data_IF_346523734387
#
_entry.id   IF_346523734387
#
_cell.length_a   1.000
_cell.length_b   1.000
_cell.length_c   1.000
_cell.angle_alpha   90.00
_cell.angle_beta   90.00
_cell.angle_gamma   90.00
#
_symmetry.space_group_name_H-M   'P 1'
#
loop_
_entity.id
_entity.type
_entity.pdbx_description
1 polymer ?
#
# COMPACT_ATOMS: atom_id res chain seq x y z
N UNK A 1 1.21 7.71 14.00
CA UNK A 1 -0.48 7.35 13.16
C UNK A 1 0.05 5.80 12.74
N UNK A 2 -1.78 5.37 13.01
CA UNK A 2 -1.42 4.20 12.35
C UNK A 2 -2.63 3.72 11.38
N UNK A 3 -2.10 2.60 10.43
CA UNK A 3 -3.11 2.97 9.09
C UNK A 3 -4.06 3.33 9.34
N UNK A 4 -5.58 2.70 10.25
CA UNK A 4 -6.18 3.32 10.43
C UNK A 4 -7.11 4.74 10.67
N UNK A 5 -5.60 5.80 11.37
CA UNK A 5 -5.91 6.86 11.31
C UNK A 5 -5.82 7.59 10.12
N UNK A 6 -4.47 7.16 8.83
CA UNK A 6 -4.48 7.17 7.79
C UNK A 6 -6.10 7.30 6.86
N UNK A 7 -6.71 6.25 7.20
CA UNK A 7 -7.96 5.56 6.49
C UNK A 7 -9.06 6.82 6.88
N UNK A 8 -9.10 6.91 7.75
CA UNK A 8 -9.86 8.01 8.50
C UNK A 8 -10.20 9.37 7.57
N UNK A 9 -9.13 9.33 7.29
CA UNK A 9 -8.41 10.97 6.51
C UNK A 9 -9.39 10.31 4.84
N UNK A 10 -9.04 9.65 4.52
CA UNK A 10 -9.32 9.08 3.23
C UNK A 10 -10.87 8.98 2.91
N UNK A 11 -10.97 8.62 3.95
CA UNK A 11 -12.68 8.29 4.61
C UNK A 11 -13.39 9.66 3.75
N UNK A 12 -12.79 10.77 4.35
CA UNK A 12 -13.48 12.19 4.53
C UNK A 12 -13.22 12.42 3.08
N UNK A 13 -12.47 12.49 2.17
CA UNK A 13 -12.23 12.84 0.73
C UNK A 13 -13.94 13.24 0.05
N UNK A 14 -14.02 14.39 -0.38
CA UNK A 14 -15.35 14.44 -1.07
C UNK A 14 -15.70 13.18 -1.93
N UNK A 15 -14.42 12.76 -2.86
CA UNK A 15 -15.14 12.10 -4.08
C UNK A 15 -13.56 11.26 -4.52
N UNK A 16 -13.34 10.29 -5.07
CA UNK A 16 -12.81 9.60 -5.70
C UNK A 16 -11.80 10.26 -6.49
N UNK A 17 -11.05 9.90 -6.98
CA UNK A 17 -9.71 9.14 -6.80
C UNK A 17 -8.84 9.80 -5.85
N UNK A 18 -8.66 8.73 -4.78
CA UNK A 18 -7.72 9.02 -3.71
C UNK A 18 -6.42 9.20 -4.39
N UNK A 19 -5.44 10.70 -4.08
CA UNK A 19 -4.44 10.41 -5.05
C UNK A 19 -3.10 10.07 -4.23
N UNK A 20 -2.27 9.69 -4.60
CA UNK A 20 -0.98 9.38 -4.07
C UNK A 20 -0.09 10.48 -2.93
N UNK A 21 -0.04 11.67 -3.95
CA UNK A 21 0.43 12.79 -3.40
C UNK A 21 0.04 12.95 -2.06
N UNK A 22 -1.32 13.20 -2.09
CA UNK A 22 -2.45 13.23 -0.68
C UNK A 22 -1.91 12.31 0.34
N UNK A 23 -1.86 11.21 0.49
CA UNK A 23 -1.29 10.19 0.96
C UNK A 23 0.25 10.54 1.57
N UNK A 24 1.36 10.53 0.70
CA UNK A 24 2.35 11.26 1.38
C UNK A 24 2.53 12.31 1.89
N UNK A 25 1.64 13.03 1.93
CA UNK A 25 1.54 14.47 2.70
C UNK A 25 0.83 13.96 3.91
N UNK A 26 -0.08 13.69 4.18
CA UNK A 26 -0.83 12.99 5.37
C UNK A 26 0.36 12.09 5.99
N UNK A 27 0.90 10.99 5.50
CA UNK A 27 1.78 10.28 5.99
C UNK A 27 3.05 11.25 7.13
N UNK A 28 3.54 11.77 5.73
CA UNK A 28 4.64 13.20 6.13
C UNK A 28 4.16 13.98 7.52
N UNK A 29 2.95 14.73 7.51
CA UNK A 29 2.65 15.52 8.32
C UNK A 29 1.96 14.53 9.86
N UNK A 30 1.82 13.15 9.90
CA UNK A 30 0.93 13.35 10.79
C UNK A 30 1.68 11.56 11.49
N UNK A 31 2.49 10.87 10.43
CA UNK A 31 3.34 9.86 11.24
C UNK A 31 4.30 10.02 11.61
N UNK A 32 4.45 10.13 12.92
CA UNK A 32 5.59 10.96 13.69
C UNK A 32 7.27 9.97 13.13
N UNK A 33 7.21 8.61 13.25
CA UNK A 33 8.42 7.89 12.82
C UNK A 33 8.79 8.51 11.40
N UNK A 34 8.30 9.23 10.49
CA UNK A 34 8.50 9.43 8.63
C UNK A 34 8.60 10.68 8.55
N UNK A 35 10.13 11.29 8.62
CA UNK A 35 10.43 12.49 8.09
C UNK A 35 10.05 13.02 6.88
N UNK A 36 10.96 12.41 5.52
CA UNK A 36 10.11 12.34 4.18
C UNK A 36 10.38 11.10 3.79
N UNK A 37 8.99 11.24 2.41
CA UNK A 37 9.01 10.21 1.32
C UNK A 37 9.66 10.50 0.14
N UNK A 38 10.75 9.79 -0.41
CA UNK A 38 10.87 10.17 -1.72
C UNK A 38 11.00 9.24 -2.70
N UNK A 39 10.45 10.21 -3.60
CA UNK A 39 9.97 8.68 -5.04
C UNK A 39 11.08 9.23 -6.22
N UNK A 40 11.67 7.66 -6.76
CA UNK A 40 12.12 7.49 -7.91
C UNK A 40 12.02 6.45 -8.75
N UNK A 41 12.11 7.01 -10.25
CA UNK A 41 11.41 6.33 -11.22
C UNK A 41 13.46 5.30 -11.36
N UNK A 42 13.57 4.16 -11.36
CA UNK A 42 14.88 3.71 -11.93
C UNK A 42 14.76 2.94 -12.95
N UNK A 43 15.50 3.01 -13.96
CA UNK A 43 15.58 2.94 -15.33
C UNK A 43 16.52 1.06 -15.24
N UNK A 44 15.78 -0.09 -14.99
CA UNK A 44 16.02 -1.50 -15.38
C UNK A 44 16.86 -1.96 -16.77
N UNK A 45 17.46 -3.00 -16.71
CA UNK A 45 18.16 -4.11 -18.04
C UNK A 45 16.26 -4.40 -18.38
N UNK A 46 15.99 -4.31 -17.32
CA UNK A 46 14.24 -5.17 -18.63
C UNK A 46 13.21 -4.70 -17.46
N UNK A 47 11.76 -4.51 -17.82
CA UNK A 47 10.66 -3.86 -17.34
C UNK A 47 10.43 -5.37 -16.06
N UNK A 48 10.38 -4.66 -14.90
CA UNK A 48 9.38 -5.79 -14.13
C UNK A 48 8.25 -4.99 -13.61
N UNK A 49 7.72 -4.22 -13.71
CA UNK A 49 6.66 -3.75 -13.15
C UNK A 49 7.00 -3.42 -11.96
N UNK A 50 7.75 -3.22 -10.86
CA UNK A 50 7.78 -3.68 -9.45
C UNK A 50 8.18 -2.04 -8.72
N UNK A 51 7.89 -1.98 -7.76
CA UNK A 51 8.48 -0.98 -6.64
C UNK A 51 8.39 -1.21 -5.46
N UNK A 52 9.81 -0.64 -4.99
CA UNK A 52 10.14 -1.05 -3.20
C UNK A 52 10.37 -0.20 -2.72
N UNK A 53 9.91 -0.56 -1.05
CA UNK A 53 9.87 0.71 0.03
C UNK A 53 11.56 0.40 0.58
N UNK A 54 12.07 1.21 1.35
CA UNK A 54 13.09 1.38 1.83
C UNK A 54 13.32 2.50 2.77
N UNK A 55 13.55 2.05 4.27
CA UNK A 55 14.09 3.09 5.11
C UNK A 55 15.40 3.34 5.06
N UNK A 56 15.44 4.75 5.33
CA UNK A 56 16.66 5.12 5.27
C UNK A 56 17.05 5.67 6.50
N UNK A 57 18.19 5.92 7.16
CA UNK A 57 18.96 6.77 7.84
C UNK A 57 18.19 7.42 9.05
N UNK A 58 18.37 6.97 10.53
CA UNK A 58 17.51 7.77 11.30
C UNK A 58 18.18 9.02 11.75
N UNK A 59 17.06 9.90 11.65
CA UNK A 59 17.56 11.51 11.64
C UNK A 59 16.68 12.05 12.68
N UNK A 60 17.05 13.28 13.34
CA UNK A 60 16.78 13.72 14.21
C UNK A 60 16.79 15.56 14.19
N UNK A 61 15.20 16.26 14.32
CA UNK A 61 16.09 17.55 14.46
C UNK A 61 16.72 18.52 15.23
N UNK A 62 16.59 17.71 16.80
CA UNK A 62 17.28 18.21 18.09
C UNK A 62 17.55 17.08 18.41
N UNK A 63 18.39 16.94 19.74
CA UNK A 63 18.55 16.20 20.67
C UNK A 63 17.06 15.57 21.59
N UNK A 64 16.55 16.57 21.33
CA UNK A 64 15.46 16.80 22.34
C UNK A 64 14.02 15.99 21.78
N UNK A 65 14.35 16.09 20.33
CA UNK A 65 12.89 15.47 19.24
C UNK A 65 13.15 14.66 18.88
N UNK A 66 12.00 13.39 18.38
CA UNK A 66 11.88 12.39 18.33
C UNK A 66 12.62 11.88 17.16
N UNK A 67 13.32 10.76 16.96
CA UNK A 67 13.95 10.10 15.87
C UNK A 67 12.61 10.09 14.98
N UNK A 68 13.17 10.10 13.34
CA UNK A 68 12.29 9.82 12.24
C UNK A 68 13.35 9.21 11.59
N UNK A 69 13.04 9.04 10.22
CA UNK A 69 13.37 8.16 9.19
C UNK A 69 12.85 8.62 7.83
N UNK A 70 13.91 8.58 6.74
CA UNK A 70 13.40 9.16 5.81
C UNK A 70 13.01 7.47 5.03
N UNK A 71 11.67 7.58 3.87
CA UNK A 71 11.39 6.70 3.34
C UNK A 71 11.83 7.02 1.86
N UNK A 72 12.54 6.14 1.13
CA UNK A 72 12.73 5.89 -0.17
C UNK A 72 11.76 4.75 -0.83
N UNK A 73 10.79 5.17 -1.81
CA UNK A 73 10.31 4.22 -2.74
C UNK A 73 10.86 4.46 -4.13
N UNK A 74 11.28 3.13 -4.69
CA UNK A 74 11.82 3.07 -6.05
C UNK A 74 10.95 2.44 -6.47
N UNK A 75 10.28 2.64 -8.15
CA UNK A 75 9.89 1.90 -8.67
C UNK A 75 10.28 1.78 -10.40
N UNK A 76 9.96 0.83 -11.02
CA UNK A 76 10.37 0.84 -12.37
C UNK A 76 9.94 1.56 -13.44
N UNK A 77 10.80 2.47 -14.11
CA UNK A 77 10.21 3.11 -15.02
C UNK A 77 9.40 3.09 -16.19
N UNK A 78 9.48 1.94 -16.22
CA UNK A 78 8.39 0.86 -17.54
C UNK A 78 6.81 1.26 -16.84
N UNK A 79 6.38 1.97 -15.32
CA UNK A 79 5.12 1.68 -15.30
C UNK A 79 4.87 3.03 -15.56
N UNK A 80 5.83 4.12 -15.62
CA UNK A 80 5.06 5.31 -16.43
C UNK A 80 3.95 5.37 -17.56
N UNK A 81 4.44 4.16 -18.27
CA UNK A 81 3.70 3.87 -19.46
C UNK A 81 1.87 2.99 -19.19
N UNK A 82 2.10 3.11 -17.36
CA UNK A 82 0.57 2.36 -16.60
C UNK A 82 0.73 2.97 -15.20
N UNK A 83 0.03 4.43 -15.51
CA UNK A 83 -0.41 4.97 -14.61
C UNK A 83 -0.95 4.65 -13.38
N UNK A 84 -2.22 3.49 -13.44
CA UNK A 84 -2.89 2.52 -12.80
C UNK A 84 -2.29 2.17 -11.83
N UNK A 85 -1.39 1.42 -12.47
CA UNK A 85 -0.60 0.07 -12.09
C UNK A 85 0.56 0.74 -11.29
N UNK A 86 1.21 1.77 -11.30
CA UNK A 86 2.03 3.14 -11.06
C UNK A 86 1.62 3.14 -9.39
N UNK A 87 0.49 4.07 -9.42
CA UNK A 87 -0.20 4.49 -8.20
C UNK A 87 -0.92 3.32 -7.56
N UNK A 88 -1.08 2.24 -7.55
CA UNK A 88 -1.45 0.92 -7.09
C UNK A 88 0.36 0.59 -6.35
N UNK A 89 1.00 0.06 -7.56
CA UNK A 89 2.77 -0.20 -6.59
C UNK A 89 2.89 0.93 -5.82
N UNK A 90 3.23 1.97 -6.04
CA UNK A 90 3.68 2.95 -5.28
C UNK A 90 3.04 3.15 -3.82
N UNK A 91 1.29 3.19 -3.53
CA UNK A 91 0.94 3.26 -2.37
C UNK A 91 0.70 1.67 -1.68
N UNK A 92 0.79 0.81 -2.33
CA UNK A 92 1.65 -0.62 -1.35
C UNK A 92 3.05 -0.51 -0.92
N UNK A 93 3.62 0.12 -1.41
CA UNK A 93 5.15 0.56 -1.16
C UNK A 93 5.08 1.38 0.20
N UNK A 94 4.01 2.61 0.11
CA UNK A 94 3.69 3.05 0.83
C UNK A 94 3.12 2.97 2.27
N UNK A 95 2.73 2.02 2.26
CA UNK A 95 1.81 0.95 3.28
C UNK A 95 2.67 0.29 4.38
N UNK A 96 4.41 0.28 3.56
CA UNK A 96 5.25 -0.17 4.66
C UNK A 96 5.44 0.59 5.54
N UNK A 97 5.06 1.38 5.62
CA UNK A 97 5.76 2.97 6.52
C UNK A 97 4.74 2.88 8.01
N UNK A 98 3.75 1.80 7.99
CA UNK A 98 2.90 0.92 9.27
C UNK A 98 3.66 -0.07 9.71
N UNK A 99 4.49 -0.79 9.07
CA UNK A 99 5.05 -1.93 9.56
C UNK A 99 5.91 -1.87 10.66
N UNK A 100 5.95 -3.01 11.89
CA UNK A 100 6.60 -3.54 12.75
C UNK A 100 7.94 -3.34 12.47
N UNK A 101 8.26 -3.57 13.73
CA UNK A 101 10.37 -4.04 13.49
C UNK A 101 10.12 -5.45 12.85
N UNK A 102 9.43 -6.29 13.33
CA UNK A 102 9.23 -7.64 12.57
C UNK A 102 9.03 -7.66 11.45
N UNK A 103 8.03 -7.03 10.68
CA UNK A 103 7.35 -7.10 9.70
C UNK A 103 8.55 -6.66 8.47
N UNK A 104 9.46 -5.39 8.83
CA UNK A 104 10.26 -5.23 8.14
C UNK A 104 11.82 -5.88 7.77
N UNK A 105 11.67 -6.03 6.29
CA UNK A 105 12.90 -6.20 5.55
C UNK A 105 14.31 -6.19 5.56
N UNK A 106 14.67 -5.91 7.07
CA UNK A 106 16.31 -4.57 7.13
C UNK A 106 17.09 -5.24 7.27
N UNK A 107 17.05 -6.55 6.93
CA UNK A 107 18.57 -7.91 7.24
C UNK A 107 18.60 -8.71 5.81
N UNK A 108 19.52 -8.80 5.72
CA UNK A 108 19.58 -10.27 4.53
C UNK A 108 19.21 -11.62 4.82
N UNK A 109 19.09 -11.93 6.37
CA UNK A 109 18.42 -13.22 6.51
C UNK A 109 16.58 -13.00 6.38
N UNK A 110 16.38 -11.93 6.56
CA UNK A 110 14.90 -11.69 6.46
C UNK A 110 14.50 -11.75 4.98
N UNK A 111 15.20 -10.83 4.28
CA UNK A 111 15.59 -10.66 2.65
C UNK A 111 15.82 -12.55 2.31
N UNK A 112 16.26 -13.47 2.70
CA UNK A 112 16.60 -14.17 1.57
C UNK A 112 15.31 -15.41 2.63
N UNK A 113 14.86 -14.84 3.75
CA UNK A 113 13.68 -15.97 4.02
C UNK A 113 12.20 -15.51 3.17
N UNK A 114 12.36 -14.11 3.02
CA UNK A 114 11.05 -13.32 2.34
C UNK A 114 11.07 -14.66 1.30
N UNK A 115 11.88 -14.55 0.40
CA UNK A 115 12.59 -14.96 -0.55
C UNK A 115 11.76 -16.46 -0.70
N UNK A 116 12.49 -17.03 0.16
CA UNK A 116 11.49 -18.47 0.01
C UNK A 116 10.32 -18.54 0.22
N UNK A 117 9.90 -17.99 1.30
CA UNK A 117 8.53 -17.87 1.46
C UNK A 117 7.51 -17.20 0.40
N UNK A 118 7.88 -16.37 -0.68
CA UNK A 118 6.95 -15.54 -1.79
C UNK A 118 7.34 -17.24 -2.76
N UNK A 119 8.27 -17.87 -3.11
CA UNK A 119 8.63 -19.03 -3.46
C UNK A 119 7.81 -20.29 -3.46
N UNK A 120 7.54 -20.47 -1.77
CA UNK A 120 7.29 -21.74 -1.69
C UNK A 120 5.87 -21.54 -0.98
N UNK A 121 4.98 -20.64 -1.10
CA UNK A 121 4.11 -19.91 0.08
C UNK A 121 3.39 -20.79 1.11
N UNK A 122 4.49 -20.73 2.27
CA UNK A 122 3.96 -21.05 3.89
C UNK A 122 2.94 -21.00 4.17
N UNK A 123 2.67 -22.57 4.82
CA UNK A 123 1.17 -22.45 5.13
C UNK A 123 1.22 -21.12 6.59
N UNK A 124 -0.61 -20.82 6.92
CA UNK A 124 -0.46 -19.39 7.54
C UNK A 124 0.54 -19.43 8.97
N UNK A 125 0.33 -20.98 10.08
CA UNK A 125 1.25 -20.68 10.79
C UNK A 125 2.48 -20.99 11.03
N UNK A 126 3.50 -20.99 9.92
CA UNK A 126 4.78 -20.76 9.52
C UNK A 126 5.03 -19.59 8.63
N UNK A 127 4.24 -18.78 8.66
CA UNK A 127 4.37 -17.41 7.71
C UNK A 127 5.00 -16.94 8.56
N UNK A 128 6.17 -16.11 7.95
CA UNK A 128 6.97 -15.04 8.78
C UNK A 128 5.79 -13.36 8.52
N UNK A 129 5.96 -12.92 9.83
CA UNK A 129 5.49 -11.24 9.74
C UNK A 129 6.06 -10.66 8.56
N UNK A 130 7.41 -10.94 7.83
CA UNK A 130 7.13 -10.22 6.77
C UNK A 130 7.03 -10.15 5.69
N UNK A 131 6.38 -11.63 5.86
CA UNK A 131 5.53 -12.26 4.82
C UNK A 131 4.23 -11.91 4.82
N UNK A 132 3.29 -11.56 6.20
CA UNK A 132 1.92 -11.34 6.38
C UNK A 132 1.89 -9.77 5.84
N UNK A 133 3.30 -8.99 6.41
CA UNK A 133 2.94 -7.86 5.85
C UNK A 133 3.12 -7.55 4.50
N UNK A 134 3.55 -8.16 3.90
CA UNK A 134 3.36 -8.24 2.05
C UNK A 134 2.03 -8.34 1.83
N UNK A 135 1.66 -9.42 2.16
CA UNK A 135 -0.25 -9.21 1.79
C UNK A 135 -1.23 -8.46 2.78
N UNK A 136 -1.05 -7.88 3.80
CA UNK A 136 -1.28 -6.86 4.22
C UNK A 136 -1.24 -5.28 3.89
N UNK A 137 -0.14 -5.21 3.19
CA UNK A 137 0.09 -3.44 2.22
C UNK A 137 -0.53 -3.79 1.36
N UNK A 138 -0.76 -5.20 0.48
CA UNK A 138 -1.90 -5.25 -0.64
C UNK A 138 -2.98 -4.79 -0.44
N UNK A 139 -3.71 -5.22 0.96
CA UNK A 139 -4.84 -5.24 1.07
C UNK A 139 -4.88 -3.39 1.81
N UNK A 140 -4.10 -3.11 2.44
CA UNK A 140 -4.11 -1.39 2.70
C UNK A 140 -4.08 -0.89 1.40
N UNK A 141 -3.21 -1.25 0.49
CA UNK A 141 -3.85 -0.04 -0.31
C UNK A 141 -4.53 -0.39 -1.45
N UNK A 142 -5.16 -1.46 -1.34
CA UNK A 142 -6.53 -1.65 -2.31
C UNK A 142 -7.63 -0.79 -1.27
N UNK A 143 -7.75 -0.62 0.12
CA UNK A 143 -8.90 -0.18 0.94
C UNK A 143 -8.77 1.28 0.82
N UNK A 144 -7.51 1.84 0.60
CA UNK A 144 -7.01 3.15 1.23
C UNK A 144 -7.33 4.04 -0.66
N UNK A 145 -7.21 3.39 -1.55
CA UNK A 145 -7.34 3.57 -3.20
C UNK A 145 -9.01 3.37 -3.62
N UNK A 146 -9.56 2.51 -2.79
CA UNK A 146 -11.16 2.07 -2.66
C UNK A 146 -11.96 2.31 -1.67
N UNK A 147 -12.36 3.51 -1.00
CA UNK A 147 -12.43 3.85 0.54
C UNK A 147 -13.99 3.17 0.14
N UNK A 148 -14.32 2.33 1.61
CA UNK A 148 -16.01 1.43 1.84
C UNK A 148 -17.22 2.08 1.28
N UNK A 149 -16.84 3.76 1.88
CA UNK A 149 -17.72 4.64 1.59
C UNK A 149 -18.34 4.80 0.03
N UNK A 150 -17.03 4.70 -0.88
CA UNK A 150 -17.54 4.93 -2.26
C UNK A 150 -17.60 3.85 -2.72
N UNK A 151 -16.75 2.43 -2.33
CA UNK A 151 -17.03 1.10 -3.05
C UNK A 151 -18.25 0.40 -2.47
N UNK A 152 -18.61 0.69 -1.42
CA UNK A 152 -20.35 0.21 -1.26
C UNK A 152 -21.06 0.60 -2.36
N UNK A 153 -21.07 1.63 -2.58
CA UNK A 153 -22.54 2.12 -3.15
C UNK A 153 -22.35 1.83 -5.06
N UNK A 154 -21.23 1.17 -5.37
CA UNK A 154 -21.79 -0.14 -6.60
C UNK A 154 -21.27 -1.35 -6.47
N UNK A 155 -21.05 -1.76 -5.41
CA UNK A 155 -20.96 -3.22 -5.18
C UNK A 155 -22.23 -3.86 -5.62
N UNK A 156 -23.46 -3.50 -5.72
CA UNK A 156 -24.65 -3.94 -6.44
C UNK A 156 -24.58 -4.04 -7.63
N UNK A 157 -24.73 -2.96 -8.33
CA UNK A 157 -24.45 -2.92 -9.73
C UNK A 157 -23.49 -3.62 -10.24
N UNK A 158 -22.08 -4.06 -9.99
CA UNK A 158 -20.86 -4.55 -10.44
C UNK A 158 -21.91 -6.06 -10.03
N UNK A 159 -21.91 -6.58 -8.87
CA UNK A 159 -22.63 -7.76 -8.57
C UNK A 159 -24.03 -8.33 -9.79
N UNK A 160 -24.49 -7.09 -10.42
CA UNK A 160 -25.37 -7.48 -11.11
C UNK A 160 -24.82 -7.48 -12.84
N UNK A 161 -24.00 -6.95 -12.95
CA UNK A 161 -23.07 -6.87 -14.23
C UNK A 161 -23.52 -6.10 -14.88
N UNK A 162 -24.17 -4.82 -14.01
CA UNK A 162 -24.58 -3.45 -14.68
C UNK A 162 -22.78 -2.55 -14.76
N UNK A 163 -22.17 -2.84 -13.88
CA UNK A 163 -20.74 -1.91 -13.61
C UNK A 163 -19.73 -3.27 -14.18
N UNK A 164 -18.89 -2.99 -15.13
CA UNK A 164 -17.74 -4.01 -14.92
C UNK A 164 -16.19 -3.73 -14.70
N UNK A 165 -15.32 -4.46 -14.21
CA UNK A 165 -14.28 -4.14 -14.45
C UNK A 165 -13.32 -2.89 -14.64
N UNK A 166 -13.88 -2.65 -15.56
CA UNK A 166 -13.43 -1.23 -16.35
C UNK A 166 -13.86 0.03 -15.90
N UNK A 167 -15.02 -0.18 -15.71
CA UNK A 167 -15.84 0.97 -15.40
C UNK A 167 -15.27 1.42 -13.53
N UNK A 168 -15.21 0.27 -12.98
CA UNK A 168 -14.63 0.55 -11.43
C UNK A 168 -13.26 1.04 -11.07
N UNK A 169 -12.20 0.55 -12.54
CA UNK A 169 -11.11 0.79 -12.30
C UNK A 169 -11.02 1.97 -12.92
N UNK A 170 -12.08 2.52 -13.46
CA UNK A 170 -12.02 4.17 -14.12
C UNK A 170 -11.96 4.74 -13.26
N UNK A 171 -12.71 4.78 -11.86
CA UNK A 171 -13.76 5.42 -11.34
C UNK A 171 -12.62 5.74 -9.90
N UNK A 172 -12.11 4.55 -9.61
CA UNK A 172 -11.21 4.90 -8.75
C UNK A 172 -9.50 4.74 -8.90
N UNK A 173 -9.75 4.51 -10.15
CA UNK A 173 -7.53 4.75 -11.07
C UNK A 173 -7.17 3.39 -10.67
N UNK A 174 -7.47 2.28 -9.73
CA UNK A 174 -7.12 0.99 -9.89
C UNK A 174 -6.59 0.62 -10.94
N UNK A 175 -5.88 -0.75 -11.17
CA UNK A 175 -5.99 -1.23 -12.20
C UNK A 175 -6.73 -2.49 -12.22
N UNK A 176 -7.12 -2.93 -13.29
CA UNK A 176 -8.57 -3.76 -13.20
C UNK A 176 -7.88 -4.97 -12.58
N UNK A 177 -7.04 -5.72 -12.74
CA UNK A 177 -6.82 -7.08 -12.26
C UNK A 177 -6.65 -6.78 -10.53
N UNK A 178 -7.18 -4.92 -9.98
CA UNK A 178 -7.31 -5.03 -8.66
C UNK A 178 -9.12 -5.21 -8.26
N UNK A 179 -9.71 -4.66 -9.04
CA UNK A 179 -11.45 -4.82 -8.80
C UNK A 179 -11.99 -5.97 -8.50
N UNK A 180 -11.67 -7.69 -8.74
CA UNK A 180 -12.48 -8.23 -8.49
C UNK A 180 -11.82 -8.49 -7.06
N UNK A 181 -10.70 -8.20 -6.32
CA UNK A 181 -10.45 -7.94 -5.32
C UNK A 181 -11.25 -7.23 -3.93
N UNK A 182 -11.33 -5.51 -4.87
CA UNK A 182 -12.42 -5.11 -3.57
C UNK A 182 -13.92 -5.03 -4.27
N UNK A 183 -14.48 -5.47 -4.92
CA UNK A 183 -15.38 -6.03 -5.03
C UNK A 183 -16.19 -6.82 -4.70
N UNK A 184 -15.04 -8.13 -3.98
CA UNK A 184 -15.37 -8.93 -3.19
C UNK A 184 -15.97 -8.91 -2.14
N UNK A 185 -16.59 -9.83 -1.30
CA UNK A 185 -17.00 -9.92 0.05
C UNK A 185 -16.12 -10.19 0.98
N UNK A 186 -14.54 -10.44 1.13
CA UNK A 186 -13.43 -10.77 1.40
C UNK A 186 -12.76 -9.32 1.65
N UNK A 187 -13.22 -8.37 1.17
CA UNK A 187 -13.29 -7.09 1.18
C UNK A 187 -13.24 -6.33 2.99
N UNK A 188 -14.81 -6.89 2.99
CA UNK A 188 -15.14 -6.59 4.28
C UNK A 188 -14.65 -7.02 5.34
N UNK A 189 -13.95 -8.42 5.20
CA UNK A 189 -12.95 -9.25 6.69
C UNK A 189 -11.94 -8.53 6.45
N UNK A 190 -11.12 -7.98 5.64
CA UNK A 190 -9.85 -7.23 5.36
C UNK A 190 -9.69 -5.87 5.68
N UNK A 191 -10.89 -5.31 5.41
CA UNK A 191 -11.40 -4.25 6.23
C UNK A 191 -11.15 -4.07 7.64
N UNK A 192 -11.97 -5.24 7.98
CA UNK A 192 -12.25 -5.36 9.37
C UNK A 192 -11.40 -5.37 10.13
N UNK A 193 -10.45 -6.41 9.84
CA UNK A 193 -9.04 -6.90 10.26
C UNK A 193 -8.12 -5.67 10.22
N UNK A 194 -7.89 -5.07 8.71
CA UNK A 194 -6.63 -3.80 9.17
C UNK A 194 -7.28 -2.46 9.77
N UNK A 195 -8.64 -1.98 9.81
CA UNK A 195 -8.55 -1.05 10.62
C UNK A 195 -8.69 -1.46 12.60
N UNK A 196 -8.99 -2.43 12.71
CA UNK A 196 -9.14 -2.91 13.93
C UNK A 196 -7.99 -3.34 15.01
N UNK A 197 -6.85 -3.03 14.07
CA UNK A 197 -5.09 -2.75 14.57
C UNK A 197 -4.79 -2.08 15.02
#
# INVERSE_FOLDING_TARGET
MRFKDLYKIVDAVEAPPVLFDELVTHVRNHHLGVGTVKVYAVKGLSPNHQAHFRLIDCDRTSSYDEEFRDVEITYCESLDAHPRERRYALTKELMHVFDTREQLVDSRDKFIKLLKEIQNKPMPAHASPAFNAELDTRWMAAIILCPKRFRDQHVEEYRKDVLQDFDIAELFRIPEWVVPFVMDDYYEEAFDLLINQ
#
